data_IF_939676990640
#
_entry.id   IF_939676990640
#
_cell.length_a   1.000
_cell.length_b   1.000
_cell.length_c   1.000
_cell.angle_alpha   90.00
_cell.angle_beta   90.00
_cell.angle_gamma   90.00
#
_symmetry.space_group_name_H-M   'P 1'
#
loop_
_entity.id
_entity.type
_entity.pdbx_description
1 polymer ?
#
# COMPACT_ATOMS: atom_id res chain seq x y z
N UNK A 1 9.09 -15.58 0.62
CA UNK A 1 9.28 -14.55 -0.58
C UNK A 1 9.26 -15.82 -1.96
N UNK A 2 10.36 -16.35 -1.28
CA UNK A 2 10.64 -17.40 -2.43
C UNK A 2 9.50 -18.60 -3.29
N UNK A 3 9.19 -19.46 -2.00
CA UNK A 3 8.08 -19.85 -1.75
C UNK A 3 6.83 -19.71 -2.35
N UNK A 4 6.70 -18.92 -2.07
CA UNK A 4 5.32 -18.21 -2.83
C UNK A 4 5.20 -17.81 -4.23
N UNK A 5 6.70 -17.54 -4.84
CA UNK A 5 6.43 -17.64 -5.85
C UNK A 5 6.72 -19.12 -6.95
N UNK A 6 7.06 -19.88 -6.05
CA UNK A 6 7.22 -20.73 -6.82
C UNK A 6 6.12 -21.66 -7.28
N UNK A 7 4.73 -21.15 -6.16
CA UNK A 7 3.53 -21.93 -5.86
C UNK A 7 2.78 -20.99 -7.24
N UNK A 8 2.88 -19.49 -7.53
CA UNK A 8 2.61 -18.51 -8.21
C UNK A 8 3.14 -19.20 -9.47
N UNK A 9 4.63 -19.36 -9.97
CA UNK A 9 4.94 -20.66 -11.15
C UNK A 9 4.23 -21.62 -11.32
N UNK A 10 3.61 -22.29 -10.35
CA UNK A 10 3.17 -23.91 -10.52
C UNK A 10 1.67 -23.40 -10.72
N UNK A 11 0.91 -22.44 -11.02
CA UNK A 11 -0.48 -21.75 -11.22
C UNK A 11 -1.32 -22.26 -9.97
N UNK A 12 -0.60 -22.71 -8.74
CA UNK A 12 -1.42 -22.60 -7.45
C UNK A 12 -1.15 -21.16 -7.16
N UNK A 13 -2.07 -20.36 -7.51
CA UNK A 13 -2.47 -19.12 -6.92
C UNK A 13 -3.11 -18.28 -5.36
N UNK A 14 -4.42 -19.95 -5.62
CA UNK A 14 -4.85 -19.41 -3.64
C UNK A 14 -3.65 -19.90 -2.82
N UNK A 15 -3.01 -20.59 -2.77
CA UNK A 15 -1.97 -21.10 -1.92
C UNK A 15 -0.94 -19.58 -2.02
N UNK A 16 -0.48 -19.65 -2.94
CA UNK A 16 0.97 -18.12 -3.44
C UNK A 16 -0.03 -17.08 -2.41
N UNK A 17 -1.24 -16.96 -2.64
CA UNK A 17 -2.08 -15.97 -2.18
C UNK A 17 -2.04 -15.75 -0.50
N UNK A 18 -1.91 -17.37 -0.20
CA UNK A 18 -1.82 -17.39 1.30
C UNK A 18 -0.67 -17.20 1.87
N UNK A 19 0.41 -17.54 1.35
CA UNK A 19 1.98 -17.25 1.77
C UNK A 19 1.90 -15.61 1.54
N UNK A 20 1.71 -14.66 0.50
CA UNK A 20 2.10 -13.36 0.49
C UNK A 20 1.30 -12.63 1.58
N UNK A 21 0.20 -12.67 1.97
CA UNK A 21 -0.74 -12.63 2.71
C UNK A 21 -0.26 -12.81 4.22
N UNK A 22 0.38 -13.92 4.54
CA UNK A 22 1.61 -14.35 5.55
C UNK A 22 2.59 -12.94 5.34
N UNK A 23 3.37 -12.51 4.72
CA UNK A 23 4.61 -12.18 3.83
C UNK A 23 4.14 -10.49 4.45
N UNK A 24 2.94 -9.89 4.58
CA UNK A 24 2.80 -8.64 4.66
C UNK A 24 2.50 -8.37 6.24
N UNK A 25 1.84 -9.49 6.88
CA UNK A 25 1.45 -9.17 8.45
C UNK A 25 2.78 -9.62 9.41
N UNK A 26 4.12 -9.24 8.79
CA UNK A 26 5.59 -8.81 9.33
C UNK A 26 5.65 -7.69 9.47
N UNK A 27 6.55 -7.23 10.93
CA UNK A 27 7.10 -5.94 11.15
C UNK A 27 7.41 -4.82 10.06
N UNK A 28 7.51 -5.22 8.88
CA UNK A 28 7.85 -4.32 7.76
C UNK A 28 6.82 -4.78 6.84
N UNK A 29 6.38 -3.30 6.24
CA UNK A 29 6.00 -2.48 4.95
C UNK A 29 6.67 -4.13 3.67
N UNK A 30 5.77 -4.90 3.42
CA UNK A 30 6.36 -5.96 2.07
C UNK A 30 5.60 -5.35 1.03
N UNK A 31 6.14 -4.18 0.18
CA UNK A 31 6.06 -3.68 -0.73
C UNK A 31 5.69 -5.20 -1.70
N UNK A 32 6.39 -5.70 -2.17
CA UNK A 32 6.52 -6.49 -3.10
C UNK A 32 5.22 -7.71 -3.49
N UNK A 33 5.15 -8.54 -1.61
CA UNK A 33 4.33 -9.15 -1.46
C UNK A 33 2.33 -8.40 -1.76
N UNK A 34 2.92 -7.13 -1.37
CA UNK A 34 1.13 -6.50 -2.03
C UNK A 34 0.91 -6.59 -3.61
N UNK A 35 2.13 -5.89 -4.08
CA UNK A 35 2.31 -6.18 -5.45
C UNK A 35 1.90 -7.26 -6.39
N UNK A 36 2.65 -8.60 -5.80
CA UNK A 36 1.88 -9.71 -6.30
C UNK A 36 1.02 -10.61 -6.39
N UNK A 37 0.35 -9.75 -5.12
CA UNK A 37 -0.96 -10.31 -4.45
C UNK A 37 -2.33 -9.74 -6.13
N UNK A 38 -1.66 -8.44 -6.22
CA UNK A 38 -2.87 -7.75 -6.68
C UNK A 38 -2.37 -7.87 -8.18
N UNK A 39 -1.46 -8.56 -8.80
CA UNK A 39 -0.94 -9.28 -10.31
C UNK A 39 -1.86 -10.52 -10.51
N UNK A 40 -1.93 -10.91 -9.56
CA UNK A 40 -2.12 -12.48 -9.45
C UNK A 40 -3.88 -12.59 -9.39
N UNK A 41 -4.16 -11.67 -8.67
CA UNK A 41 -5.87 -11.48 -8.54
C UNK A 41 -6.21 -9.96 -9.81
N UNK A 42 -5.64 -9.61 -10.28
CA UNK A 42 -5.71 -8.97 -11.44
C UNK A 42 -6.07 -10.00 -12.47
N UNK A 43 -5.33 -11.14 -12.89
CA UNK A 43 -5.23 -11.96 -13.64
C UNK A 43 -6.46 -12.96 -13.74
N UNK A 44 -6.75 -12.94 -12.67
CA UNK A 44 -7.76 -13.78 -11.91
C UNK A 44 -9.43 -12.78 -12.55
N UNK A 45 -9.57 -11.71 -12.43
CA UNK A 45 -10.67 -11.20 -12.40
C UNK A 45 -11.23 -10.74 -11.33
N UNK A 46 -10.35 -11.35 -10.17
CA UNK A 46 -11.25 -10.70 -8.69
C UNK A 46 -11.38 -9.21 -8.68
N UNK A 47 -11.51 -8.60 -9.23
CA UNK A 47 -11.03 -7.41 -8.98
C UNK A 47 -11.84 -6.22 -7.72
N UNK A 48 -13.11 -7.40 -7.13
CA UNK A 48 -13.27 -6.82 -5.41
C UNK A 48 -12.22 -7.12 -4.76
N UNK A 49 -11.21 -7.93 -4.85
CA UNK A 49 -10.65 -8.89 -3.77
C UNK A 49 -9.28 -7.75 -4.41
N UNK A 50 -8.61 -7.62 -5.48
CA UNK A 50 -7.74 -6.82 -5.59
C UNK A 50 -7.80 -5.28 -5.39
N UNK A 51 -9.27 -4.59 -5.38
CA UNK A 51 -9.40 -3.43 -4.27
C UNK A 51 -9.23 -3.25 -3.04
N UNK A 52 -9.75 -4.74 -2.32
CA UNK A 52 -9.56 -5.02 -0.56
C UNK A 52 -8.20 -4.51 -0.47
N UNK A 53 -7.43 -5.73 -1.39
CA UNK A 53 -5.43 -5.66 -1.21
C UNK A 53 -5.22 -4.45 -1.77
N UNK A 54 -5.24 -3.81 -2.48
CA UNK A 54 -5.02 -2.28 -2.87
C UNK A 54 -5.12 -1.34 -1.84
N UNK A 55 -6.51 -1.13 -0.80
CA UNK A 55 -6.77 -0.60 0.08
C UNK A 55 -5.94 -0.80 1.75
N UNK A 56 -5.79 -2.36 1.82
CA UNK A 56 -4.80 -2.61 2.77
C UNK A 56 -3.73 -2.29 2.41
N UNK A 57 -2.88 -2.53 1.76
CA UNK A 57 -1.55 -1.78 0.99
C UNK A 57 -1.21 -0.63 1.14
N UNK A 58 -2.43 0.87 1.39
CA UNK A 58 -2.09 1.88 1.70
C UNK A 58 -2.44 1.99 2.94
N UNK A 59 -3.29 1.85 3.49
CA UNK A 59 -3.37 1.56 5.20
C UNK A 59 -2.39 1.01 5.93
N UNK A 60 -1.42 -0.13 5.59
CA UNK A 60 -0.45 -0.40 6.13
C UNK A 60 0.81 0.55 5.88
N UNK A 61 0.69 1.23 4.64
CA UNK A 61 1.94 2.39 4.30
C UNK A 61 2.00 3.57 5.10
N UNK A 62 0.65 3.80 5.58
CA UNK A 62 0.13 5.33 5.87
C UNK A 62 0.36 4.60 7.56
N UNK A 63 0.03 3.70 8.23
CA UNK A 63 0.53 3.60 9.45
C UNK A 63 2.04 3.43 9.36
N UNK A 64 2.68 2.48 8.21
CA UNK A 64 4.04 2.40 8.87
C UNK A 64 4.91 3.98 9.05
N UNK A 65 4.13 4.71 8.15
CA UNK A 65 4.82 6.47 8.18
C UNK A 65 4.35 6.81 9.39
N UNK A 66 3.28 6.65 9.84
CA UNK A 66 2.34 7.40 11.85
C UNK A 66 3.41 6.80 12.50
N UNK A 67 4.05 5.23 12.67
CA UNK A 67 4.46 5.01 13.42
C UNK A 67 5.84 5.53 13.48
N UNK A 68 6.53 5.76 12.37
CA UNK A 68 7.61 6.40 12.07
C UNK A 68 7.64 7.68 13.12
N UNK A 69 6.44 8.59 12.40
CA UNK A 69 6.81 10.03 12.77
C UNK A 69 6.33 10.19 14.79
N UNK A 70 5.65 9.04 14.93
CA UNK A 70 5.56 9.25 16.92
C UNK A 70 6.96 8.62 16.88
N UNK A 71 7.69 8.00 16.97
CA UNK A 71 9.11 7.45 16.86
C UNK A 71 9.96 8.81 17.04
N UNK A 72 9.52 9.48 15.92
CA UNK A 72 10.47 10.59 16.11
C UNK A 72 10.28 11.91 17.47
N UNK A 73 8.85 11.97 16.91
CA UNK A 73 8.64 12.85 18.03
C UNK A 73 8.40 12.59 19.62
N UNK A 74 8.68 11.51 19.93
CA UNK A 74 8.65 10.93 21.33
C UNK A 74 10.01 11.02 21.52
N UNK A 75 11.20 10.95 20.59
CA UNK A 75 12.77 11.54 20.83
C UNK A 75 12.71 12.47 21.04
N UNK A 76 12.43 13.68 20.60
CA UNK A 76 12.81 14.97 21.22
C UNK A 76 11.81 16.03 20.62
N UNK A 77 11.36 16.52 21.36
CA UNK A 77 9.34 17.43 20.50
C UNK A 77 9.89 18.91 20.20
N UNK A 78 11.24 19.33 20.47
CA UNK A 78 11.11 20.76 19.89
C UNK A 78 12.32 20.54 18.59
N UNK A 79 13.16 19.86 18.38
CA UNK A 79 13.48 19.02 17.03
C UNK A 79 12.36 18.71 16.09
N UNK A 80 11.42 18.05 16.17
CA UNK A 80 10.35 17.74 15.89
C UNK A 80 9.31 18.79 15.44
N UNK A 81 9.22 19.73 16.36
CA UNK A 81 8.28 20.60 15.79
C UNK A 81 9.40 22.06 14.86
N UNK A 82 10.36 22.13 14.84
CA UNK A 82 11.33 22.79 14.37
C UNK A 82 11.43 22.26 12.79
N UNK A 83 11.23 20.87 12.94
CA UNK A 83 11.59 20.01 11.41
C UNK A 83 10.60 19.96 10.33
N UNK A 84 9.00 20.10 11.32
CA UNK A 84 7.78 19.64 10.73
C UNK A 84 7.16 21.33 10.13
N UNK A 85 7.65 22.60 10.98
CA UNK A 85 7.83 23.96 10.39
C UNK A 85 8.49 23.85 9.45
N UNK A 86 9.74 23.73 9.41
CA UNK A 86 10.29 23.77 8.02
C UNK A 86 10.14 22.48 6.72
N UNK A 87 9.39 21.84 7.31
CA UNK A 87 8.84 21.55 6.24
C UNK A 87 7.44 21.66 5.55
N UNK A 88 6.53 22.07 6.54
CA UNK A 88 5.30 23.30 5.92
C UNK A 88 6.44 23.98 5.30
N UNK A 89 7.05 24.71 5.52
CA UNK A 89 7.39 26.14 4.50
C UNK A 89 7.79 25.86 3.68
N UNK A 90 8.22 24.43 3.45
CA UNK A 90 9.03 24.07 1.90
C UNK A 90 7.88 23.49 1.25
N UNK A 91 6.76 23.34 1.31
CA UNK A 91 5.26 23.09 0.69
C UNK A 91 5.93 21.60 0.78
N UNK A 92 6.15 21.18 1.83
CA UNK A 92 6.23 19.67 1.39
C UNK A 92 5.58 18.52 2.74
N UNK A 93 4.49 19.83 3.34
CA UNK A 93 3.03 19.14 3.72
C UNK A 93 2.38 19.21 2.87
N UNK A 94 1.09 18.56 2.77
CA UNK A 94 -0.39 18.98 2.44
C UNK A 94 -1.11 19.40 3.59
N UNK A 95 -2.15 20.47 3.44
CA UNK A 95 -3.20 20.75 4.23
C UNK A 95 -3.60 19.75 5.19
N UNK A 96 -3.32 18.64 5.45
CA UNK A 96 -3.59 17.88 6.80
C UNK A 96 -2.51 17.32 7.50
N UNK A 97 -1.17 18.17 7.06
CA UNK A 97 -0.02 18.03 7.69
C UNK A 97 1.02 16.83 7.35
N UNK A 98 0.23 16.21 6.31
CA UNK A 98 1.02 14.92 5.74
C UNK A 98 2.01 15.30 4.70
N UNK A 99 2.97 14.46 4.56
CA UNK A 99 4.37 14.23 3.29
C UNK A 99 3.62 14.66 2.05
N UNK A 100 4.10 15.76 1.29
CA UNK A 100 3.56 16.14 -0.29
C UNK A 100 4.54 15.02 -0.88
N UNK A 101 5.45 14.60 -0.98
CA UNK A 101 6.28 13.25 -1.23
C UNK A 101 5.21 11.72 -0.43
N UNK A 102 4.52 11.80 -1.13
CA UNK A 102 3.87 10.57 -1.09
C UNK A 102 4.87 9.56 -1.42
N UNK A 103 4.92 8.60 -0.90
CA UNK A 103 5.97 7.03 -1.52
C UNK A 103 5.76 6.68 -2.93
N UNK A 104 6.48 7.11 -3.73
CA UNK A 104 5.99 6.15 -5.41
C UNK A 104 5.18 5.22 -5.20
N UNK A 105 5.81 4.38 -4.50
CA UNK A 105 4.85 3.17 -4.31
C UNK A 105 3.44 3.16 -3.86
N UNK A 106 2.92 4.41 -3.23
CA UNK A 106 1.48 4.21 -2.62
C UNK A 106 0.89 4.75 -3.54
N UNK A 107 1.19 6.02 -4.24
CA UNK A 107 0.97 6.91 -5.32
C UNK A 107 0.57 6.37 -6.62
N UNK A 108 1.67 4.95 -6.81
CA UNK A 108 1.31 3.84 -7.65
C UNK A 108 -0.24 3.27 -7.68
N UNK A 109 -0.14 2.31 -6.36
CA UNK A 109 -1.11 2.04 -5.43
C UNK A 109 -2.65 3.03 -5.66
N UNK A 110 -2.44 4.24 -5.33
CA UNK A 110 -3.70 4.94 -5.51
C UNK A 110 -4.36 4.69 -6.80
N UNK A 111 -3.29 5.00 -8.17
CA UNK A 111 -3.38 5.09 -9.47
C UNK A 111 -4.02 3.78 -9.62
N UNK A 112 -3.82 2.47 -9.47
CA UNK A 112 -3.95 1.21 -9.44
C UNK A 112 -5.69 1.26 -8.89
N UNK A 113 -5.94 1.55 -7.72
CA UNK A 113 -6.92 1.45 -6.63
C UNK A 113 -8.27 2.45 -8.27
N UNK A 114 -7.72 3.18 -8.56
CA UNK A 114 -8.94 4.36 -9.50
C UNK A 114 -9.08 3.26 -10.42
N UNK A 115 -8.04 2.88 -11.48
CA UNK A 115 -8.55 1.95 -12.39
C UNK A 115 -9.08 0.69 -12.04
N UNK A 116 -9.23 0.10 -11.27
CA UNK A 116 -9.72 -0.98 -10.21
C UNK A 116 -11.43 -1.18 -10.43
N UNK A 117 -11.33 0.77 -9.53
CA UNK A 117 -12.64 0.58 -9.61
C UNK A 117 -13.40 1.15 -10.61
N UNK A 118 -13.09 1.92 -11.23
CA UNK A 118 -13.64 2.18 -12.83
C UNK A 118 -13.90 0.84 -13.32
N UNK A 119 -13.33 -0.44 -13.62
CA UNK A 119 -13.65 -1.41 -13.98
C UNK A 119 -14.78 -2.49 -13.30
N UNK A 120 -14.73 -2.30 -12.15
CA UNK A 120 -15.80 -2.68 -11.44
C UNK A 120 -17.35 -2.15 -11.67
N UNK A 121 -17.14 -0.69 -11.99
CA UNK A 121 -18.53 0.05 -12.24
C UNK A 121 -18.70 -0.59 -13.72
N UNK A 122 -17.29 -0.29 -14.57
CA UNK A 122 -18.10 -0.71 -15.95
C UNK A 122 -18.53 -2.63 -16.16
N UNK A 123 -17.94 -3.32 -15.17
CA UNK A 123 -18.37 -4.80 -15.18
C UNK A 123 -19.78 -4.58 -14.40
N UNK A 124 -20.26 -3.97 -13.61
CA UNK A 124 -21.32 -3.68 -13.10
C UNK A 124 -22.57 -3.50 -14.22
N UNK A 125 -21.70 -2.42 -15.28
CA UNK A 125 -23.18 -1.73 -15.64
C UNK A 125 -23.13 -2.36 -17.08
N UNK A 126 -22.43 -3.27 -17.23
CA UNK A 126 -22.87 -4.65 -18.67
C UNK A 126 -23.29 -5.82 -18.06
N UNK A 127 -24.00 -5.05 -16.93
CA UNK A 127 -24.97 -6.99 -16.14
C UNK A 127 -26.38 -6.03 -16.64
#
# INVERSE_FOLDING_TARGET
>A
MEEARQLEKAGKHAEALKLYRTLTRGKRLNADAYNRMMVILRKQKQYKTELEVIRRAIAAAEAAVAANRKAIGERDQDSAALSRKLADSLGLLNDEGLPVYEDPQVTAWRKREAVVEKRIRSAGSRR
#
